data_IF_733536287812
#
_entry.id   IF_733536287812
#
_cell.length_a   1.000
_cell.length_b   1.000
_cell.length_c   1.000
_cell.angle_alpha   90.00
_cell.angle_beta   90.00
_cell.angle_gamma   90.00
#
_symmetry.space_group_name_H-M   'P 1'
#
loop_
_entity.id
_entity.type
_entity.pdbx_description
1 polymer ?
#
# COMPACT_ATOMS: atom_id res chain seq x y z
N UNK A 1 -0.30 4.05 -16.85
CA UNK A 1 -0.32 2.57 -16.32
C UNK A 1 1.02 1.60 -15.62
N UNK A 2 1.44 1.44 -14.72
CA UNK A 2 2.88 1.06 -14.01
C UNK A 2 3.25 -0.40 -14.76
N UNK A 3 4.39 -0.28 -15.29
CA UNK A 3 5.39 -1.24 -16.05
C UNK A 3 6.02 -1.51 -14.98
N UNK A 4 5.99 -3.25 -14.56
CA UNK A 4 6.86 -4.11 -14.32
C UNK A 4 7.91 -4.55 -15.22
N UNK A 5 8.79 -4.35 -14.49
CA UNK A 5 10.44 -5.03 -15.65
C UNK A 5 11.14 -5.84 -14.64
N UNK A 6 11.75 -6.63 -15.47
CA UNK A 6 12.26 -7.99 -15.17
C UNK A 6 13.81 -7.86 -15.86
N UNK A 7 14.58 -7.34 -15.42
CA UNK A 7 15.77 -7.50 -16.18
C UNK A 7 17.17 -8.20 -15.78
N UNK A 8 17.98 -8.36 -16.49
CA UNK A 8 19.05 -8.99 -16.13
C UNK A 8 20.04 -7.46 -16.30
N UNK A 9 20.62 -7.36 -14.69
CA UNK A 9 21.11 -6.29 -14.29
C UNK A 9 22.70 -6.60 -14.22
N UNK A 10 23.24 -5.70 -14.83
CA UNK A 10 24.73 -5.62 -14.82
C UNK A 10 25.17 -3.99 -14.58
N UNK A 11 26.55 -3.99 -13.86
CA UNK A 11 26.93 -2.75 -12.74
C UNK A 11 27.07 -1.77 -13.68
N UNK A 12 27.49 -1.96 -15.07
CA UNK A 12 27.27 -1.09 -16.07
C UNK A 12 25.91 -0.72 -16.19
N UNK A 13 24.97 -0.10 -15.89
CA UNK A 13 23.88 0.12 -16.40
C UNK A 13 23.17 0.02 -17.92
N UNK A 14 24.66 0.30 -18.81
CA UNK A 14 24.10 0.41 -20.35
C UNK A 14 24.14 -0.96 -20.74
N UNK A 15 24.35 -1.94 -19.79
CA UNK A 15 24.44 -3.50 -20.39
C UNK A 15 23.48 -4.04 -19.63
N UNK A 16 22.48 -3.73 -18.99
CA UNK A 16 21.14 -4.19 -18.45
C UNK A 16 20.05 -4.60 -19.57
N UNK A 17 19.59 -5.23 -19.52
CA UNK A 17 18.36 -6.19 -20.79
C UNK A 17 17.59 -6.60 -20.36
N UNK A 18 16.30 -5.90 -20.61
CA UNK A 18 14.59 -5.90 -20.40
C UNK A 18 14.81 -7.81 -21.01
N UNK A 19 14.43 -8.56 -19.73
CA UNK A 19 13.96 -9.59 -19.96
C UNK A 19 12.03 -10.18 -19.97
N UNK A 20 11.56 -9.31 -19.35
CA UNK A 20 9.83 -9.22 -19.61
C UNK A 20 9.50 -7.72 -18.81
N UNK A 21 8.23 -7.82 -20.02
CA UNK A 21 8.18 -6.22 -19.67
C UNK A 21 6.67 -6.74 -19.57
N UNK A 22 5.66 -6.46 -18.08
CA UNK A 22 4.48 -6.25 -18.12
C UNK A 22 3.38 -4.81 -17.52
N UNK A 23 2.11 -4.78 -17.82
CA UNK A 23 1.46 -3.94 -17.42
C UNK A 23 0.57 -4.85 -15.82
N UNK A 24 0.69 -5.74 -15.81
CA UNK A 24 -0.09 -6.18 -14.21
C UNK A 24 1.31 -6.74 -13.73
N UNK A 25 0.94 -7.05 -12.53
CA UNK A 25 1.48 -6.93 -11.31
C UNK A 25 1.77 -9.11 -11.13
N UNK A 26 0.16 -9.59 -12.00
CA UNK A 26 0.15 -10.89 -11.62
C UNK A 26 1.76 -11.54 -12.19
N UNK A 27 1.98 -12.32 -11.30
CA UNK A 27 3.01 -13.61 -11.92
C UNK A 27 4.22 -13.16 -11.84
N UNK A 28 4.91 -11.55 -11.74
CA UNK A 28 5.62 -11.08 -12.16
C UNK A 28 6.84 -12.36 -11.47
N UNK A 29 6.33 -11.91 -9.85
CA UNK A 29 7.32 -12.68 -8.91
C UNK A 29 7.88 -14.29 -9.37
N UNK A 30 6.99 -15.32 -9.79
CA UNK A 30 6.96 -16.10 -10.76
C UNK A 30 7.63 -16.37 -11.73
N UNK A 31 7.52 -15.41 -12.93
CA UNK A 31 8.52 -15.41 -13.93
C UNK A 31 9.89 -14.78 -13.58
N UNK A 32 9.98 -13.79 -12.65
CA UNK A 32 11.36 -13.06 -11.76
C UNK A 32 12.11 -14.48 -11.42
N UNK A 33 11.79 -15.50 -10.71
CA UNK A 33 12.30 -16.49 -10.37
C UNK A 33 12.38 -17.60 -10.99
N UNK A 34 11.38 -17.83 -12.15
CA UNK A 34 11.82 -18.84 -13.35
C UNK A 34 13.09 -18.07 -13.92
N UNK A 35 13.69 -17.07 -14.17
CA UNK A 35 14.57 -16.73 -15.29
C UNK A 35 15.50 -16.95 -13.84
N UNK A 36 15.66 -16.40 -12.69
CA UNK A 36 16.63 -16.59 -11.94
C UNK A 36 16.71 -18.18 -12.15
N UNK A 37 16.01 -19.02 -12.52
CA UNK A 37 16.17 -20.70 -12.11
C UNK A 37 17.03 -20.53 -13.42
N UNK A 38 16.54 -20.18 -14.28
CA UNK A 38 16.95 -20.52 -15.62
C UNK A 38 18.56 -20.32 -16.31
N UNK A 39 18.74 -19.37 -15.62
CA UNK A 39 19.97 -18.33 -15.88
C UNK A 39 20.79 -19.02 -14.87
N UNK A 40 20.13 -19.63 -13.40
CA UNK A 40 21.56 -19.72 -12.90
C UNK A 40 22.03 -18.92 -11.57
N UNK A 41 21.32 -17.17 -11.85
CA UNK A 41 21.76 -16.07 -11.27
C UNK A 41 20.84 -15.82 -10.04
N UNK A 42 21.22 -15.16 -9.29
CA UNK A 42 20.61 -14.78 -7.93
C UNK A 42 19.60 -14.08 -7.99
N UNK A 43 18.74 -13.69 -7.73
CA UNK A 43 17.53 -12.97 -7.94
C UNK A 43 17.67 -11.43 -7.05
N UNK A 44 17.72 -10.46 -7.75
CA UNK A 44 17.66 -9.37 -7.19
C UNK A 44 16.46 -8.60 -6.95
N UNK A 45 16.37 -8.04 -5.39
CA UNK A 45 15.19 -6.88 -5.16
C UNK A 45 15.07 -5.76 -5.16
N UNK A 46 15.17 -4.72 -5.21
CA UNK A 46 15.30 -3.12 -5.08
C UNK A 46 14.49 -2.91 -3.65
N UNK A 47 15.20 -2.08 -2.81
CA UNK A 47 14.57 -2.06 -1.60
C UNK A 47 14.80 -0.87 -1.12
N UNK A 48 13.97 -0.07 0.04
CA UNK A 48 14.72 0.86 0.38
C UNK A 48 15.86 1.08 1.06
N UNK A 49 16.45 0.05 1.59
CA UNK A 49 18.00 -0.09 2.20
C UNK A 49 18.97 -0.49 0.93
N UNK A 50 18.61 -0.54 0.02
CA UNK A 50 19.73 -1.00 -1.47
C UNK A 50 19.12 -2.71 -1.81
N UNK A 51 19.67 -3.46 -2.32
CA UNK A 51 20.00 -4.35 -3.10
C UNK A 51 19.54 -5.61 -2.41
N UNK A 52 18.58 -6.23 -1.86
CA UNK A 52 18.55 -7.42 -1.41
C UNK A 52 19.04 -8.66 -2.24
N UNK A 53 19.52 -9.94 -1.96
CA UNK A 53 19.89 -10.61 -2.82
C UNK A 53 19.12 -11.98 -2.53
N UNK A 54 18.67 -12.62 -3.43
CA UNK A 54 18.30 -14.02 -2.93
C UNK A 54 19.03 -15.09 -4.06
N UNK A 55 19.24 -15.90 -3.13
CA UNK A 55 19.90 -17.08 -4.06
C UNK A 55 18.73 -17.89 -4.68
N UNK A 56 19.52 -18.91 -5.88
CA UNK A 56 18.53 -19.73 -6.67
C UNK A 56 17.96 -20.94 -5.54
N UNK A 57 18.29 -21.61 -4.47
CA UNK A 57 18.05 -22.35 -3.73
C UNK A 57 16.96 -21.74 -2.81
N UNK A 58 17.05 -20.28 -2.15
CA UNK A 58 16.30 -19.93 -1.45
C UNK A 58 15.06 -18.96 -1.85
N UNK A 59 14.46 -19.54 -3.47
CA UNK A 59 13.51 -18.65 -3.96
C UNK A 59 12.18 -18.93 -3.83
N UNK A 60 12.22 -20.43 -3.11
CA UNK A 60 10.94 -20.68 -2.74
C UNK A 60 10.61 -20.93 -1.27
N UNK A 61 11.82 -20.51 -0.43
CA UNK A 61 11.75 -20.47 1.06
C UNK A 61 10.36 -19.40 1.43
N UNK A 62 9.98 -19.65 2.03
CA UNK A 62 8.97 -18.54 3.12
C UNK A 62 10.25 -18.00 4.06
N UNK A 63 9.63 -17.49 4.38
CA UNK A 63 10.30 -15.92 5.54
C UNK A 63 10.64 -16.63 7.11
N UNK A 64 10.23 -17.72 6.87
CA UNK A 64 10.11 -18.64 8.45
C UNK A 64 11.26 -19.59 8.19
N UNK A 65 11.60 -20.01 7.16
CA UNK A 65 12.56 -21.25 6.92
C UNK A 65 13.40 -20.64 6.09
N UNK A 66 13.55 -18.76 6.04
CA UNK A 66 15.04 -18.37 5.61
C UNK A 66 15.36 -17.46 7.39
N UNK A 67 14.16 -17.32 8.08
CA UNK A 67 14.83 -17.04 9.29
C UNK A 67 15.18 -18.11 10.29
N UNK A 68 14.85 -19.55 10.02
CA UNK A 68 15.45 -20.13 10.36
C UNK A 68 16.36 -21.08 10.19
N UNK A 69 16.89 -20.51 9.42
CA UNK A 69 18.51 -20.41 8.96
C UNK A 69 19.43 -19.34 8.88
N UNK A 70 18.90 -18.29 9.70
CA UNK A 70 19.12 -17.21 9.83
C UNK A 70 19.93 -15.84 8.72
N UNK A 71 19.29 -16.38 7.76
CA UNK A 71 19.51 -15.14 6.74
C UNK A 71 18.13 -14.10 6.42
N UNK A 72 17.48 -14.26 7.66
CA UNK A 72 16.72 -12.86 8.06
C UNK A 72 17.19 -12.28 9.17
N UNK A 73 17.52 -10.73 8.85
CA UNK A 73 17.62 -9.68 9.89
C UNK A 73 16.79 -9.29 10.64
N UNK A 74 15.87 -9.60 11.82
CA UNK A 74 15.02 -9.21 12.60
C UNK A 74 15.43 -8.05 13.40
N UNK A 75 15.75 -6.66 13.35
CA UNK A 75 16.17 -5.90 13.95
C UNK A 75 14.68 -5.54 14.85
N UNK A 76 13.86 -6.21 15.09
CA UNK A 76 12.83 -5.51 15.70
C UNK A 76 12.89 -5.13 17.25
N UNK A 77 12.93 -3.68 17.78
CA UNK A 77 12.95 -3.77 18.94
C UNK A 77 11.28 -3.38 19.51
N UNK A 78 11.09 -3.88 20.80
CA UNK A 78 10.05 -4.34 21.43
C UNK A 78 9.72 -2.60 22.33
N UNK A 79 10.77 -2.48 22.36
CA UNK A 79 10.99 -1.11 23.16
C UNK A 79 10.89 0.39 22.62
N UNK A 80 11.53 0.21 21.32
CA UNK A 80 11.19 1.04 20.16
C UNK A 80 9.62 2.20 20.47
N UNK A 81 9.18 3.55 20.39
CA UNK A 81 8.24 3.93 20.48
C UNK A 81 7.58 3.30 19.74
N UNK A 82 6.32 3.60 19.51
CA UNK A 82 5.14 3.73 18.32
C UNK A 82 5.09 4.76 17.39
N UNK A 83 5.53 4.67 16.26
CA UNK A 83 5.18 6.09 15.09
C UNK A 83 4.08 6.65 15.53
N UNK A 84 4.03 7.96 15.39
CA UNK A 84 3.29 8.84 15.72
C UNK A 84 1.54 8.78 14.98
N UNK A 85 2.17 8.37 13.12
CA UNK A 85 0.90 7.54 12.26
C UNK A 85 0.46 6.49 12.55
N UNK A 86 0.49 5.93 13.91
CA UNK A 86 0.50 4.13 13.45
C UNK A 86 -0.37 4.10 15.12
N UNK A 87 -1.34 3.48 15.40
CA UNK A 87 -1.82 2.84 16.41
C UNK A 87 -1.77 1.44 16.41
N UNK A 88 -1.39 1.08 17.32
CA UNK A 88 -1.35 -0.65 17.53
C UNK A 88 -2.79 -0.38 18.86
N UNK A 89 -3.30 -1.91 18.01
CA UNK A 89 -4.77 -2.38 19.25
C UNK A 89 -4.54 -3.95 19.52
N UNK A 90 -3.70 -4.23 20.70
CA UNK A 90 -3.76 -6.03 20.76
C UNK A 90 -4.86 -6.12 21.51
N UNK A 91 -5.44 -7.34 20.84
CA UNK A 91 -6.70 -7.96 21.14
C UNK A 91 -5.95 -9.61 21.66
N UNK A 92 -6.82 -10.19 22.65
CA UNK A 92 -6.27 -11.79 22.82
C UNK A 92 -6.19 -12.97 21.53
N UNK A 93 -7.35 -12.58 20.19
CA UNK A 93 -6.97 -13.37 19.09
C UNK A 93 -6.37 -12.53 17.77
N UNK A 94 -5.92 -11.15 18.08
CA UNK A 94 -5.15 -11.02 16.76
C UNK A 94 -4.47 -9.01 17.77
N UNK A 95 -3.52 -9.25 16.52
CA UNK A 95 -2.95 -7.60 16.68
C UNK A 95 -3.52 -6.73 15.43
N UNK A 96 -3.83 -5.89 15.73
CA UNK A 96 -4.31 -4.32 14.45
C UNK A 96 -3.51 -3.59 14.65
N UNK A 97 -2.64 -2.89 13.43
CA UNK A 97 -2.15 -1.95 13.07
C UNK A 97 -2.83 -0.96 12.24
N UNK A 98 -3.17 0.12 12.66
CA UNK A 98 -3.87 0.91 12.40
C UNK A 98 -3.12 2.22 11.86
N UNK A 99 -3.67 2.94 10.45
CA UNK A 99 -3.23 4.31 10.28
C UNK A 99 -4.38 5.31 11.10
N UNK A 100 -3.32 5.84 11.57
CA UNK A 100 -4.04 7.36 12.39
C UNK A 100 -3.93 8.70 11.32
N UNK A 101 -5.20 9.72 11.60
CA UNK A 101 -5.04 10.52 10.05
C UNK A 101 -4.16 11.40 10.43
N UNK A 102 -3.70 11.43 9.27
CA UNK A 102 -2.55 12.56 9.19
C UNK A 102 -3.15 13.81 8.53
N UNK A 103 -3.88 15.23 9.55
CA UNK A 103 -4.88 16.17 9.03
C UNK A 103 -4.24 16.86 8.00
N UNK A 104 -2.74 16.95 8.09
CA UNK A 104 -1.76 17.60 7.12
C UNK A 104 -1.18 17.27 5.87
N UNK A 105 -1.62 15.79 5.56
CA UNK A 105 -1.14 15.21 4.15
C UNK A 105 -1.58 15.75 3.17
N UNK A 106 -0.90 16.54 2.04
CA UNK A 106 -1.38 16.85 0.90
C UNK A 106 -2.68 16.51 -0.08
N UNK A 107 -3.00 15.44 0.38
CA UNK A 107 -4.07 14.93 -0.31
C UNK A 107 -5.43 15.12 0.76
N UNK A 108 -5.39 15.42 1.83
CA UNK A 108 -6.21 16.01 2.85
C UNK A 108 -6.45 17.62 3.01
N UNK A 109 -5.43 18.23 2.17
CA UNK A 109 -5.48 19.60 2.26
C UNK A 109 -6.17 19.70 1.16
N UNK A 110 -5.68 18.97 -0.33
CA UNK A 110 -6.60 18.97 -1.21
C UNK A 110 -8.16 18.98 -1.37
N UNK A 111 -8.63 17.78 -0.29
CA UNK A 111 -9.67 17.15 -0.03
C UNK A 111 -10.21 18.40 0.64
N UNK A 112 -9.48 19.27 1.08
CA UNK A 112 -10.74 20.13 2.30
C UNK A 112 -10.65 21.64 1.03
N UNK A 113 -9.62 21.55 0.51
CA UNK A 113 -10.04 22.74 -0.25
C UNK A 113 -11.26 22.40 -1.31
N UNK A 114 -11.35 21.40 -2.14
CA UNK A 114 -12.20 20.96 -3.04
C UNK A 114 -13.38 20.86 -2.20
N UNK A 115 -13.83 20.61 -0.85
CA UNK A 115 -15.14 20.41 0.08
C UNK A 115 -15.39 21.86 -0.42
N UNK A 116 -14.52 23.04 0.01
CA UNK A 116 -14.95 24.15 0.02
C UNK A 116 -15.17 24.87 -1.20
N UNK A 117 -14.96 24.27 -2.14
CA UNK A 117 -15.02 24.76 -3.39
C UNK A 117 -16.18 24.16 -3.80
N UNK A 118 -16.59 22.96 -3.88
CA UNK A 118 -17.92 22.69 -3.94
C UNK A 118 -18.65 22.92 -3.50
N UNK A 119 -18.55 22.92 -2.40
CA UNK A 119 -19.32 23.93 -1.22
C UNK A 119 -20.05 25.62 -1.64
N UNK A 120 -18.98 25.80 -2.15
CA UNK A 120 -19.27 27.23 -2.86
C UNK A 120 -20.03 27.35 -3.56
N UNK A 121 -20.10 26.26 -4.90
CA UNK A 121 -20.67 26.24 -5.82
C UNK A 121 -22.11 26.25 -5.73
N UNK A 122 -22.27 24.65 -4.95
CA UNK A 122 -23.79 24.55 -4.45
C UNK A 122 -24.36 25.90 -3.77
N UNK A 123 -23.51 26.83 -2.87
CA UNK A 123 -24.36 27.66 -1.82
C UNK A 123 -24.27 28.64 -3.23
N UNK A 124 -23.45 29.00 -4.11
CA UNK A 124 -23.88 30.40 -5.42
C UNK A 124 -24.82 29.63 -5.92
N UNK A 125 -25.24 28.65 -6.33
CA UNK A 125 -26.61 27.68 -6.74
C UNK A 125 -27.64 28.13 -6.24
N UNK A 126 -27.57 28.54 -4.75
CA UNK A 126 -29.12 28.40 -3.76
C UNK A 126 -28.92 29.64 -3.80
N UNK A 127 -28.42 30.57 -3.69
CA UNK A 127 -28.70 32.09 -3.64
C UNK A 127 -29.06 32.89 -4.51
N UNK A 128 -29.01 32.15 -6.05
CA UNK A 128 -29.43 32.58 -7.41
C UNK A 128 -30.80 32.63 -7.44
N UNK A 129 -31.35 33.76 -7.62
CA UNK A 129 -32.78 34.30 -7.90
C UNK A 129 -33.55 33.35 -8.48
N UNK A 130 -33.00 32.64 -9.92
CA UNK A 130 -33.02 31.51 -10.49
C UNK A 130 -33.46 30.19 -10.20
N UNK A 131 -33.53 30.15 -8.50
CA UNK A 131 -33.23 28.71 -7.67
C UNK A 131 -35.13 28.82 -7.68
N UNK A 132 -35.79 29.93 -7.30
CA UNK A 132 -37.01 29.93 -6.40
C UNK A 132 -38.32 29.49 -7.61
N UNK A 133 -38.37 29.43 -8.95
CA UNK A 133 -39.71 29.27 -9.20
C UNK A 133 -39.64 28.59 -10.91
N UNK A 134 -38.61 28.68 -11.60
CA UNK A 134 -38.26 27.75 -13.12
C UNK A 134 -36.71 27.09 -12.86
N UNK A 135 -35.79 27.07 -11.56
CA UNK A 135 -34.60 26.10 -11.82
C UNK A 135 -34.84 25.37 -11.89
N UNK A 136 -35.78 24.50 -11.34
CA UNK A 136 -36.10 22.62 -11.94
C UNK A 136 -35.89 22.46 -13.48
N UNK A 137 -36.18 23.10 -13.92
CA UNK A 137 -35.66 22.98 -15.61
C UNK A 137 -34.30 24.17 -16.19
N UNK A 138 -33.86 24.33 -15.58
CA UNK A 138 -32.26 24.84 -16.27
C UNK A 138 -31.02 23.72 -15.83
N UNK A 139 -31.27 23.26 -17.21
CA UNK A 139 -30.43 22.17 -16.84
C UNK A 139 -28.59 22.39 -16.42
N UNK A 140 -27.91 23.87 -16.48
CA UNK A 140 -26.72 24.11 -16.03
C UNK A 140 -26.81 24.36 -14.09
N UNK A 141 -28.20 24.38 -13.97
CA UNK A 141 -27.89 24.52 -12.31
C UNK A 141 -28.25 23.33 -11.82
N UNK A 142 -29.30 21.94 -12.23
CA UNK A 142 -29.07 20.83 -11.83
C UNK A 142 -27.50 20.05 -12.12
N UNK A 143 -26.91 20.55 -13.22
CA UNK A 143 -25.30 20.12 -13.60
C UNK A 143 -24.52 20.64 -12.71
N UNK A 144 -24.74 21.83 -12.12
CA UNK A 144 -24.09 22.22 -10.86
C UNK A 144 -24.55 21.71 -9.68
N UNK A 145 -25.37 21.40 -9.17
CA UNK A 145 -25.63 20.90 -7.94
C UNK A 145 -25.34 19.54 -8.19
N UNK A 146 -25.55 18.28 -9.04
CA UNK A 146 -24.99 16.77 -9.37
C UNK A 146 -23.46 17.21 -9.43
N UNK A 147 -22.51 17.92 -9.93
CA UNK A 147 -20.67 18.23 -9.67
C UNK A 147 -20.67 18.61 -8.15
N UNK A 148 -21.23 19.58 -7.64
CA UNK A 148 -20.92 19.51 -6.46
C UNK A 148 -21.04 19.06 -5.61
N UNK A 149 -21.99 18.01 -5.78
CA UNK A 149 -22.61 16.95 -4.63
C UNK A 149 -21.49 15.74 -4.74
N UNK A 150 -21.39 15.23 -6.11
CA UNK A 150 -20.30 14.21 -5.76
C UNK A 150 -18.49 15.19 -6.07
N UNK A 151 -19.00 15.80 -5.82
CA UNK A 151 -17.50 16.46 -5.48
C UNK A 151 -17.37 16.31 -4.37
N UNK A 152 -18.75 17.05 -3.39
CA UNK A 152 -18.12 16.42 -1.45
C UNK A 152 -17.79 15.44 -1.69
N UNK A 153 -18.66 14.40 -1.95
CA UNK A 153 -19.04 13.35 -1.80
C UNK A 153 -17.31 12.14 -2.12
N UNK A 154 -16.89 12.44 -3.12
CA UNK A 154 -15.43 12.22 -3.50
C UNK A 154 -14.31 12.49 -2.52
N UNK A 155 -14.70 13.99 -2.26
CA UNK A 155 -13.70 14.88 -1.44
C UNK A 155 -13.54 13.59 0.30
N UNK A 156 -14.60 13.72 0.77
CA UNK A 156 -14.84 13.11 2.11
C UNK A 156 -14.45 11.69 1.99
N UNK A 157 -15.01 10.96 0.78
CA UNK A 157 -14.11 9.63 1.00
C UNK A 157 -12.58 9.74 0.79
N UNK A 158 -12.18 10.38 0.32
CA UNK A 158 -10.57 10.61 0.17
C UNK A 158 -10.08 10.81 2.24
N UNK A 159 -11.03 11.94 2.55
CA UNK A 159 -10.44 12.01 4.18
C UNK A 159 -10.94 11.25 5.11
N UNK A 160 -11.91 10.03 4.80
CA UNK A 160 -12.19 9.01 5.45
C UNK A 160 -11.41 7.68 5.16
N UNK A 161 -11.13 7.51 4.39
CA UNK A 161 -10.64 6.17 4.32
C UNK A 161 -8.80 5.79 5.12
N UNK A 162 -8.89 5.29 5.76
CA UNK A 162 -8.65 4.25 5.91
C UNK A 162 -7.83 3.05 6.21
N UNK A 163 -6.36 2.84 6.50
CA UNK A 163 -6.11 1.33 6.16
C UNK A 163 -5.57 0.58 7.59
N UNK A 164 -5.83 -0.73 8.24
CA UNK A 164 -5.57 -1.29 8.53
C UNK A 164 -5.21 -2.71 8.32
N UNK A 165 -3.46 -3.01 9.01
CA UNK A 165 -3.33 -4.60 9.23
C UNK A 165 -3.81 -5.45 10.28
N UNK A 166 -4.66 -6.42 10.07
CA UNK A 166 -5.21 -7.36 11.28
C UNK A 166 -4.24 -8.66 11.37
N UNK A 167 -3.35 -8.65 11.82
CA UNK A 167 -2.15 -10.01 12.18
C UNK A 167 -3.36 -10.95 13.30
N UNK A 168 -3.36 -12.12 12.84
CA UNK A 168 -3.81 -13.04 13.21
C UNK A 168 -3.08 -14.37 13.25
N UNK A 169 -3.10 -15.36 14.67
CA UNK A 169 -1.78 -16.33 14.81
C UNK A 169 -1.43 -16.98 13.47
N UNK A 170 -2.44 -17.29 12.60
CA UNK A 170 -2.08 -17.94 10.78
C UNK A 170 -2.18 -17.23 9.46
N UNK A 171 -2.33 -16.17 9.95
CA UNK A 171 -2.82 -15.00 8.59
C UNK A 171 -2.59 -13.43 8.83
N UNK A 172 -2.23 -12.94 7.95
CA UNK A 172 -2.12 -11.32 8.14
C UNK A 172 -3.53 -10.70 7.07
N UNK A 173 -4.46 -9.98 7.15
CA UNK A 173 -5.35 -9.31 6.72
C UNK A 173 -5.24 -7.92 5.98
N UNK A 174 -4.89 -7.43 5.16
CA UNK A 174 -4.89 -6.09 5.04
C UNK A 174 -6.74 -5.68 4.57
N UNK A 175 -7.25 -4.66 5.25
CA UNK A 175 -8.59 -4.17 5.11
C UNK A 175 -8.66 -2.73 4.77
N UNK A 176 -9.25 -2.11 4.08
CA UNK A 176 -9.03 -0.94 4.03
C UNK A 176 -10.94 -0.18 4.21
N UNK A 177 -10.77 0.66 5.21
CA UNK A 177 -12.31 1.00 5.70
C UNK A 177 -12.15 2.28 5.30
N UNK A 178 -14.06 2.16 4.79
CA UNK A 178 -14.26 3.68 4.31
C UNK A 178 -15.24 4.07 5.31
N UNK A 179 -15.50 4.83 6.31
CA UNK A 179 -16.63 4.96 7.13
C UNK A 179 -17.06 4.10 7.93
N UNK A 180 -18.43 3.34 7.40
CA UNK A 180 -18.82 2.38 8.42
C UNK A 180 -18.51 1.00 7.35
N UNK A 181 -18.02 0.75 6.20
CA UNK A 181 -18.19 -0.04 5.23
C UNK A 181 -16.30 -0.30 5.42
N UNK A 182 -16.26 -1.61 5.70
CA UNK A 182 -14.95 -2.28 5.46
C UNK A 182 -14.82 -3.10 4.36
N UNK A 183 -14.23 -2.89 3.18
CA UNK A 183 -13.41 -3.76 2.26
C UNK A 183 -12.41 -4.79 2.90
N UNK A 184 -12.49 -5.90 3.31
CA UNK A 184 -11.67 -6.62 3.25
C UNK A 184 -10.90 -7.29 1.62
N UNK A 185 -9.71 -6.51 1.71
CA UNK A 185 -8.87 -6.80 0.38
C UNK A 185 -8.37 -7.92 0.00
N UNK A 186 -7.85 -8.58 1.16
CA UNK A 186 -6.08 -9.02 0.66
C UNK A 186 -6.21 -10.26 1.85
N UNK A 187 -5.70 -11.47 2.02
CA UNK A 187 -4.84 -12.01 3.15
C UNK A 187 -4.31 -13.32 2.83
N UNK A 188 -3.26 -13.12 3.42
CA UNK A 188 -2.16 -14.14 2.95
C UNK A 188 -1.73 -14.89 4.67
N UNK A 189 -1.92 -16.22 4.14
CA UNK A 189 -1.84 -17.10 5.28
C UNK A 189 0.52 -16.44 5.70
N UNK A 190 0.42 -16.92 7.30
CA UNK A 190 2.08 -16.72 7.20
C UNK A 190 3.02 -17.10 6.47
N UNK A 191 2.61 -18.61 6.79
CA UNK A 191 3.48 -19.92 6.13
C UNK A 191 3.76 -19.88 4.50
N UNK A 192 3.03 -18.96 4.26
CA UNK A 192 3.09 -18.77 2.53
C UNK A 192 3.70 -17.52 2.29
N UNK A 193 4.31 -16.40 3.54
CA UNK A 193 4.92 -15.48 2.85
C UNK A 193 6.39 -15.45 2.92
N UNK A 194 6.61 -14.81 1.93
CA UNK A 194 8.14 -15.04 1.20
C UNK A 194 9.02 -14.11 1.83
N UNK A 195 8.55 -12.82 1.44
CA UNK A 195 9.23 -11.28 2.01
C UNK A 195 8.15 -10.31 2.47
N UNK A 196 8.65 -9.36 3.09
CA UNK A 196 8.35 -7.78 3.94
C UNK A 196 9.09 -7.11 3.61
N UNK A 197 8.47 -6.53 2.46
CA UNK A 197 9.87 -5.61 1.69
C UNK A 197 9.22 -3.72 2.37
N UNK A 198 10.32 -2.91 2.19
CA UNK A 198 9.68 -1.08 1.87
C UNK A 198 9.80 -1.32 0.50
N UNK A 199 9.16 -1.23 -0.49
CA UNK A 199 8.95 -0.84 -2.06
C UNK A 199 8.73 0.56 -2.45
N UNK A 200 9.35 0.94 -3.02
CA UNK A 200 9.16 2.29 -3.91
C UNK A 200 7.94 2.30 -5.29
N UNK A 201 7.05 3.10 -5.55
CA UNK A 201 6.40 3.14 -6.54
C UNK A 201 6.76 4.84 -7.54
N UNK A 202 7.75 4.38 -8.37
CA UNK A 202 8.56 5.32 -8.94
C UNK A 202 6.97 6.54 -9.71
N UNK A 203 6.19 6.00 -10.12
CA UNK A 203 4.95 6.53 -10.81
C UNK A 203 4.33 7.21 -9.74
N UNK A 204 4.09 7.17 -8.71
CA UNK A 204 3.46 8.21 -8.01
C UNK A 204 4.50 8.33 -6.34
N UNK A 205 6.05 8.28 -6.62
CA UNK A 205 6.61 8.44 -5.63
C UNK A 205 6.66 8.52 -4.14
N UNK A 206 6.06 7.06 -3.97
CA UNK A 206 5.96 7.01 -2.71
C UNK A 206 6.26 5.28 -1.93
N UNK A 207 6.69 5.29 -1.14
CA UNK A 207 6.81 3.74 -0.27
C UNK A 207 5.78 3.56 0.28
N UNK A 208 6.30 2.12 0.19
CA UNK A 208 4.73 1.16 0.98
C UNK A 208 5.36 -0.37 1.52
N UNK A 209 4.85 -0.70 2.76
CA UNK A 209 4.90 -2.32 2.69
C UNK A 209 4.57 -2.72 1.71
N UNK A 210 5.63 -3.99 1.05
CA UNK A 210 4.60 -4.90 0.21
C UNK A 210 5.03 -6.68 1.07
N UNK A 211 4.25 -7.09 1.32
CA UNK A 211 3.93 -8.35 1.72
C UNK A 211 3.64 -9.30 0.68
N UNK A 212 4.72 -10.33 -0.01
CA UNK A 212 4.61 -11.02 -0.90
C UNK A 212 4.48 -12.62 -0.45
N UNK A 213 4.22 -13.36 -1.33
CA UNK A 213 3.79 -14.76 -1.70
C UNK A 213 3.83 -14.91 -2.94
N UNK A 214 3.76 -16.15 -2.60
CA UNK A 214 4.07 -16.78 -4.74
C UNK A 214 3.08 -16.32 -5.17
N UNK A 215 2.05 -16.27 -5.29
CA UNK A 215 0.59 -15.69 -5.73
C UNK A 215 0.35 -14.23 -5.30
N UNK A 216 0.94 -13.83 -4.72
CA UNK A 216 -0.15 -12.44 -4.45
C UNK A 216 1.13 -11.60 -3.43
N UNK A 217 0.73 -10.51 -3.65
CA UNK A 217 1.47 -9.17 -2.70
C UNK A 217 0.60 -8.31 -2.45
N UNK A 218 0.53 -8.24 -1.18
CA UNK A 218 -0.33 -7.07 -0.54
C UNK A 218 0.76 -6.10 -0.41
N UNK A 219 -0.45 -5.03 -0.37
CA UNK A 219 0.34 -3.46 -0.41
C UNK A 219 -0.17 -2.44 1.02
N UNK A 220 0.53 -1.87 1.94
CA UNK A 220 -0.13 -1.19 2.86
C UNK A 220 1.02 0.07 3.22
N UNK A 221 0.40 0.91 3.61
CA UNK A 221 0.65 2.00 3.83
C UNK A 221 1.04 3.40 3.28
N UNK A 222 0.66 3.39 1.96
CA UNK A 222 0.97 4.35 0.68
C UNK A 222 1.28 5.83 1.04
N UNK A 223 0.83 6.10 2.12
CA UNK A 223 0.35 7.71 2.42
C UNK A 223 1.56 7.46 3.54
N UNK A 224 2.24 6.46 4.20
CA UNK A 224 3.08 6.62 5.61
C UNK A 224 4.42 7.30 5.57
N UNK A 225 5.25 8.19 6.32
CA UNK A 225 6.32 8.67 5.93
C UNK A 225 7.38 6.83 6.14
N UNK A 226 8.60 6.90 5.49
CA UNK A 226 9.59 5.08 5.08
C UNK A 226 10.08 4.82 6.12
N UNK A 227 10.03 6.06 7.69
CA UNK A 227 10.54 5.48 8.99
C UNK A 227 9.46 4.60 9.39
N UNK A 228 8.16 5.01 9.63
CA UNK A 228 7.24 4.20 9.98
C UNK A 228 6.61 3.15 9.28
N UNK A 229 7.16 3.37 7.91
CA UNK A 229 7.23 1.84 7.26
C UNK A 229 7.95 0.56 7.59
N UNK A 230 9.20 1.38 7.52
CA UNK A 230 10.25 0.27 8.15
C UNK A 230 10.33 -0.04 9.72
N UNK A 231 9.28 0.80 10.36
CA UNK A 231 8.93 0.09 11.95
C UNK A 231 7.54 -0.91 11.62
N UNK A 232 6.87 -1.03 10.51
CA UNK A 232 5.49 -1.54 10.50
C UNK A 232 6.46 -3.24 9.89
N UNK A 233 7.43 -2.88 8.85
CA UNK A 233 8.12 -4.22 8.23
C UNK A 233 8.72 -4.55 9.17
N UNK A 234 9.68 -4.72 10.15
CA UNK A 234 10.07 -4.94 11.26
C UNK A 234 9.08 -5.74 11.96
N UNK A 235 8.08 -5.05 12.70
CA UNK A 235 7.05 -5.73 13.36
C UNK A 235 6.70 -6.99 12.74
N UNK A 236 6.17 -6.57 11.66
CA UNK A 236 5.50 -7.92 10.74
C UNK A 236 6.90 -9.17 10.99
N UNK A 237 7.84 -8.68 10.43
CA UNK A 237 8.95 -9.52 10.32
C UNK A 237 9.32 -10.60 11.65
N UNK A 238 8.82 -9.48 13.25
CA UNK A 238 9.40 -10.59 14.01
C UNK A 238 7.68 -11.16 14.75
N UNK A 239 7.20 -10.99 13.76
CA UNK A 239 5.62 -11.64 14.57
C UNK A 239 5.20 -12.88 13.38
N UNK A 240 5.78 -12.67 11.96
CA UNK A 240 5.70 -14.03 11.54
C UNK A 240 6.82 -14.78 11.18
N UNK A 241 8.16 -14.98 12.25
CA UNK A 241 9.49 -15.63 12.53
C UNK A 241 9.42 -15.85 14.46
N UNK A 242 8.54 -15.14 14.98
CA UNK A 242 8.83 -15.41 16.42
C UNK A 242 7.43 -16.57 16.57
N UNK A 243 7.17 -16.88 15.59
CA UNK A 243 5.91 -18.13 16.02
C UNK A 243 6.35 -19.06 15.52
#
# INVERSE_FOLDING_TARGET
>A
KNKYIIELYHKNHNKTVPLYISTSDKNIRRIWEYYARQLKLPALIMTDEGMAVRKVEDLDKSLRELAAQGLVENHYNSRAPLPPSLALVRKRDKTVIKTRKIIWDAYNIIAWVAIFLFGGILLAASLSDEFGTETGRNPFVLAAYIIGILGILASVWVLFRKDKIVIKPHKIIIVHKFMLFSRKNNELVKDDIESIDVAFTPATERYFVAISSDNKTMVFGKKLPIEDLRWVRQFLINDVVSK
#
